data_IF_055516967031
#
_entry.id   IF_055516967031
#
_cell.length_a   1.000
_cell.length_b   1.000
_cell.length_c   1.000
_cell.angle_alpha   90.00
_cell.angle_beta   90.00
_cell.angle_gamma   90.00
#
_symmetry.space_group_name_H-M   'P 1'
#
loop_
_entity.id
_entity.type
_entity.pdbx_description
1 polymer ?
#
# COMPACT_ATOMS: atom_id res chain seq x y z
N UNK A 1 22.06 -12.37 -33.43
CA UNK A 1 22.13 -12.03 -32.04
C UNK A 1 21.05 -10.70 -31.94
N UNK A 2 19.60 -11.01 -31.80
CA UNK A 2 18.77 -10.63 -31.64
C UNK A 2 18.06 -10.88 -30.36
N UNK A 3 18.26 -11.53 -29.27
CA UNK A 3 17.39 -12.56 -28.14
C UNK A 3 17.74 -11.83 -27.02
N UNK A 4 18.93 -10.70 -26.62
CA UNK A 4 19.24 -9.80 -25.43
C UNK A 4 17.99 -8.69 -24.78
N UNK A 5 17.78 -7.75 -25.68
CA UNK A 5 17.03 -6.55 -25.58
C UNK A 5 15.55 -7.09 -25.00
N UNK A 6 15.16 -8.15 -25.80
CA UNK A 6 13.90 -8.50 -25.83
C UNK A 6 13.22 -9.08 -24.35
N UNK A 7 14.39 -10.15 -24.01
CA UNK A 7 14.37 -10.54 -22.51
C UNK A 7 14.50 -9.68 -21.34
N UNK A 8 15.25 -8.91 -21.74
CA UNK A 8 15.44 -7.72 -20.54
C UNK A 8 14.12 -6.97 -20.52
N UNK A 9 13.70 -6.18 -21.47
CA UNK A 9 12.71 -5.69 -21.21
C UNK A 9 11.39 -6.79 -20.95
N UNK A 10 11.12 -7.85 -21.20
CA UNK A 10 10.04 -8.69 -20.52
C UNK A 10 10.66 -8.62 -18.94
N UNK A 11 11.89 -8.93 -18.19
CA UNK A 11 12.01 -9.63 -17.14
C UNK A 11 11.97 -7.64 -16.35
N UNK A 12 12.14 -6.74 -16.95
CA UNK A 12 11.62 -5.36 -16.43
C UNK A 12 10.69 -4.58 -16.38
N UNK A 13 9.36 -5.46 -17.30
CA UNK A 13 8.28 -5.50 -16.99
C UNK A 13 7.34 -6.48 -15.66
N UNK A 14 8.16 -7.20 -15.41
CA UNK A 14 7.49 -8.61 -14.41
C UNK A 14 8.02 -7.94 -13.43
N UNK A 15 8.92 -7.40 -12.76
CA UNK A 15 9.89 -6.63 -12.28
C UNK A 15 8.57 -4.87 -11.04
N UNK A 16 8.44 -4.25 -12.88
CA UNK A 16 8.01 -3.47 -12.60
C UNK A 16 6.36 -4.02 -11.56
N UNK A 17 6.00 -4.67 -12.57
CA UNK A 17 4.63 -5.48 -12.06
C UNK A 17 4.35 -5.98 -10.23
N UNK A 18 5.36 -6.20 -10.27
CA UNK A 18 5.69 -7.42 -8.81
C UNK A 18 5.78 -6.06 -8.03
N UNK A 19 6.64 -5.17 -8.70
CA UNK A 19 6.75 -3.94 -7.12
C UNK A 19 5.39 -2.72 -7.25
N UNK A 20 4.56 -2.91 -8.34
CA UNK A 20 3.55 -2.18 -8.07
C UNK A 20 2.21 -2.92 -7.21
N UNK A 21 2.44 -4.06 -7.70
CA UNK A 21 1.59 -5.43 -6.82
C UNK A 21 2.27 -5.67 -5.20
N UNK A 22 3.40 -5.06 -4.97
CA UNK A 22 3.29 -5.02 -3.48
C UNK A 22 2.94 -3.67 -3.04
N UNK A 23 2.83 -2.14 -3.93
CA UNK A 23 2.71 -1.27 -3.84
C UNK A 23 1.28 -1.44 -3.33
N UNK A 24 0.29 -1.93 -4.01
CA UNK A 24 -1.02 -2.40 -3.92
C UNK A 24 -1.21 -3.22 -2.50
N UNK A 25 -0.38 -4.29 -1.87
CA UNK A 25 -0.73 -4.96 -0.73
C UNK A 25 -0.30 -3.98 0.08
N UNK A 26 0.54 -3.11 0.44
CA UNK A 26 1.30 -2.07 1.16
C UNK A 26 0.04 -1.34 1.82
N UNK A 27 -0.60 -0.34 0.66
CA UNK A 27 -1.53 0.53 0.61
C UNK A 27 -2.46 -0.03 1.45
N UNK A 28 -2.86 -1.22 0.90
CA UNK A 28 -4.62 -2.30 1.42
C UNK A 28 -3.98 -2.44 3.17
N UNK A 29 -3.25 -2.75 3.53
CA UNK A 29 -2.56 -2.60 4.73
C UNK A 29 -2.46 -1.59 5.56
N UNK A 30 -2.02 -0.52 5.16
CA UNK A 30 -1.70 1.20 5.75
C UNK A 30 -3.45 1.01 5.74
N UNK A 31 -4.28 1.22 4.85
CA UNK A 31 -5.82 1.46 4.95
C UNK A 31 -6.22 0.50 6.55
N UNK A 32 -6.69 -0.73 6.38
CA UNK A 32 -6.45 -1.63 7.41
C UNK A 32 -6.15 -1.48 8.52
N UNK A 33 -4.89 -0.92 8.94
CA UNK A 33 -4.04 -0.24 9.72
C UNK A 33 -4.62 1.20 10.16
N UNK A 34 -4.64 1.91 9.99
CA UNK A 34 -5.24 3.46 10.45
C UNK A 34 -7.05 3.17 10.49
N UNK A 35 -7.72 1.96 9.81
CA UNK A 35 -9.11 1.94 10.63
C UNK A 35 -8.97 1.90 11.90
N UNK A 36 -8.01 0.72 12.09
CA UNK A 36 -7.64 0.45 13.52
C UNK A 36 -7.38 1.10 14.24
N UNK A 37 -6.61 2.04 14.50
CA UNK A 37 -5.69 2.87 15.14
C UNK A 37 -6.96 4.31 14.81
N UNK A 38 -7.95 4.54 14.26
CA UNK A 38 -9.02 5.27 14.52
C UNK A 38 -9.87 4.75 15.52
N UNK A 39 -9.86 3.53 15.31
CA UNK A 39 -10.83 2.88 16.29
C UNK A 39 -9.95 2.87 17.96
N UNK A 40 -9.13 3.51 17.87
CA UNK A 40 -8.21 2.88 18.86
C UNK A 40 -7.82 4.82 19.74
N UNK A 41 -8.30 5.53 18.66
CA UNK A 41 -7.75 7.22 18.91
C UNK A 41 -8.03 7.58 20.53
N UNK A 42 -7.13 7.77 21.25
CA UNK A 42 -7.63 8.40 22.63
C UNK A 42 -8.78 10.07 22.36
N UNK A 43 -9.17 10.59 21.76
CA UNK A 43 -9.44 12.05 21.18
C UNK A 43 -9.90 12.29 19.90
N UNK A 44 -11.29 12.81 19.44
CA UNK A 44 -11.79 12.81 18.10
C UNK A 44 -10.99 13.72 17.20
N UNK A 45 -9.90 14.34 17.81
CA UNK A 45 -8.46 15.36 17.13
C UNK A 45 -7.88 14.32 16.30
N UNK A 46 -7.10 12.99 17.07
CA UNK A 46 -6.55 12.34 16.34
C UNK A 46 -7.03 11.30 15.41
N UNK A 47 -8.43 10.86 15.88
CA UNK A 47 -8.98 10.40 15.50
C UNK A 47 -9.38 11.02 13.63
N UNK A 48 -9.20 11.82 13.82
CA UNK A 48 -10.09 12.61 12.16
C UNK A 48 -8.51 12.99 11.62
N UNK A 49 -7.45 13.08 11.97
CA UNK A 49 -6.07 13.43 11.52
C UNK A 49 -5.87 11.43 11.34
N UNK A 50 -5.67 10.94 11.65
CA UNK A 50 -5.64 9.24 11.54
C UNK A 50 -6.91 8.89 9.83
N UNK A 51 -7.95 9.60 10.27
CA UNK A 51 -9.15 9.03 9.25
C UNK A 51 -8.71 9.92 8.09
N UNK A 52 -7.70 10.88 8.57
CA UNK A 52 -7.46 11.94 6.77
C UNK A 52 -6.09 10.76 6.17
N UNK A 53 -5.32 10.21 7.45
CA UNK A 53 -4.33 9.88 6.44
C UNK A 53 -4.89 8.52 5.84
N UNK A 54 -5.59 7.64 6.42
CA UNK A 54 -6.17 6.82 6.13
C UNK A 54 -6.96 7.12 4.24
N UNK A 55 -7.80 8.37 4.31
CA UNK A 55 -8.27 8.37 2.74
C UNK A 55 -7.23 8.74 2.10
N UNK A 56 -5.47 9.32 2.12
CA UNK A 56 -4.66 9.07 1.61
C UNK A 56 -4.19 7.97 1.03
N UNK A 57 -4.14 7.06 1.48
CA UNK A 57 -3.88 5.59 1.58
C UNK A 57 -4.88 4.73 0.23
N UNK A 58 -6.31 5.52 0.88
CA UNK A 58 -6.90 5.20 -0.50
C UNK A 58 -6.62 5.43 -1.73
N UNK A 59 -6.77 6.30 -2.04
CA UNK A 59 -6.45 7.78 -3.05
C UNK A 59 -4.97 6.63 -3.58
N UNK A 60 -4.34 6.29 -3.22
CA UNK A 60 -2.68 5.71 -3.49
C UNK A 60 -2.51 4.53 -3.83
N UNK A 61 -3.96 3.45 -2.87
CA UNK A 61 -4.28 2.31 -3.52
C UNK A 61 -4.72 2.23 -4.81
N UNK A 62 -5.71 3.37 -5.02
CA UNK A 62 -6.85 3.36 -6.09
C UNK A 62 -5.63 3.64 -7.43
N UNK A 63 -4.94 4.42 -7.22
CA UNK A 63 -3.88 4.84 -8.65
C UNK A 63 -3.01 3.44 -8.65
N UNK A 64 -1.94 3.03 -7.59
CA UNK A 64 -1.78 1.96 -7.97
C UNK A 64 -2.63 0.65 -8.88
N UNK A 65 -4.26 0.35 -8.71
CA UNK A 65 -4.79 -0.29 -9.02
C UNK A 65 -4.80 -0.22 -10.72
N UNK A 66 -5.14 1.37 -10.89
CA UNK A 66 -5.54 1.86 -11.96
C UNK A 66 -4.22 1.49 -13.14
N UNK A 67 -2.88 2.00 -12.54
CA UNK A 67 -1.30 1.51 -13.30
C UNK A 67 -1.81 0.23 -13.48
N UNK A 68 -1.80 -1.02 -12.45
CA UNK A 68 -1.85 -2.31 -12.76
C UNK A 68 -2.63 -2.83 -13.42
N UNK A 69 -3.72 -2.50 -13.21
CA UNK A 69 -4.41 -2.58 -14.32
C UNK A 69 -5.07 -2.34 -15.80
N UNK A 70 -4.10 -1.14 -16.08
CA UNK A 70 -3.57 -0.61 -17.40
C UNK A 70 -2.44 -1.31 -17.73
N UNK A 71 -1.24 -1.98 -17.39
CA UNK A 71 -0.57 -2.98 -17.48
C UNK A 71 -0.18 -4.45 -17.58
N UNK A 72 -1.13 -4.59 -16.77
CA UNK A 72 -1.82 -6.23 -16.99
C UNK A 72 -2.91 -6.59 -17.42
N UNK A 73 -4.31 -5.93 -17.63
CA UNK A 73 -5.61 -5.99 -18.33
C UNK A 73 -5.99 -6.92 -17.14
N UNK A 74 -5.75 -7.31 -16.33
CA UNK A 74 -5.85 -7.70 -14.85
C UNK A 74 -6.40 -7.16 -13.70
N UNK A 75 -7.61 -7.00 -12.92
CA UNK A 75 -7.54 -6.82 -11.81
C UNK A 75 -6.67 -7.39 -10.64
N UNK A 76 -5.95 -7.32 -9.20
CA UNK A 76 -5.09 -7.21 -8.32
C UNK A 76 -6.23 -8.25 -7.56
N UNK A 77 -5.63 -8.66 -6.49
CA UNK A 77 -6.31 -9.56 -5.44
C UNK A 77 -4.99 -8.64 -4.06
N UNK A 78 -5.72 -8.02 -3.72
CA UNK A 78 -4.55 -7.26 -2.22
C UNK A 78 -5.23 -7.83 -1.31
N UNK A 79 -3.73 -8.36 -0.44
CA UNK A 79 -3.66 -9.23 0.72
C UNK A 79 -2.83 -8.25 1.68
N UNK A 80 -3.72 -8.60 2.91
CA UNK A 80 -3.15 -7.93 3.85
C UNK A 80 -1.39 -8.64 4.19
N UNK A 81 -0.30 -7.48 4.11
CA UNK A 81 1.41 -8.24 4.14
C UNK A 81 1.71 -7.90 5.23
N UNK A 82 1.21 -6.76 6.03
CA UNK A 82 1.52 -6.23 7.31
C UNK A 82 0.47 -6.12 8.25
N UNK A 83 0.86 -6.71 9.20
CA UNK A 83 -0.06 -6.66 10.54
C UNK A 83 0.44 -5.43 11.34
N UNK A 84 -0.83 -4.66 11.86
CA UNK A 84 -0.90 -3.06 12.13
C UNK A 84 -0.86 -3.92 13.82
N UNK A 85 -0.18 -3.10 14.69
CA UNK A 85 -0.16 -3.34 16.07
C UNK A 85 -1.27 -3.25 16.87
N UNK A 86 -1.68 -4.05 18.54
CA UNK A 86 -2.65 -4.11 19.09
C UNK A 86 -2.91 -2.85 19.79
N UNK A 87 -1.62 -1.84 20.18
CA UNK A 87 -2.03 -0.81 20.72
C UNK A 87 -1.78 0.22 20.50
N UNK A 88 -2.59 1.39 20.82
CA UNK A 88 -2.44 2.35 20.02
C UNK A 88 -1.26 3.22 19.63
N UNK A 89 0.21 3.01 20.96
CA UNK A 89 1.19 4.12 20.31
C UNK A 89 1.77 2.86 19.54
N UNK A 90 2.20 1.38 19.81
CA UNK A 90 2.66 1.07 18.92
C UNK A 90 2.94 1.06 17.42
N UNK A 91 0.93 0.82 17.25
CA UNK A 91 0.33 1.13 15.69
C UNK A 91 0.89 2.71 15.18
N UNK A 92 1.03 3.71 15.90
CA UNK A 92 1.54 5.34 15.76
C UNK A 92 2.48 4.76 14.92
N UNK A 93 3.84 4.62 15.80
CA UNK A 93 4.93 4.53 15.38
C UNK A 93 5.29 3.62 14.50
N UNK A 94 4.74 1.90 14.48
CA UNK A 94 4.50 1.70 13.05
C UNK A 94 4.26 1.98 12.06
N UNK A 95 3.30 3.07 11.94
CA UNK A 95 2.87 3.71 10.74
C UNK A 95 3.17 4.70 10.40
N UNK A 96 4.18 5.67 11.37
CA UNK A 96 5.18 6.97 10.95
C UNK A 96 6.36 5.84 10.09
N UNK A 97 7.12 4.79 10.73
CA UNK A 97 8.13 4.16 10.24
C UNK A 97 7.76 3.54 8.94
N UNK A 98 6.53 3.18 8.91
CA UNK A 98 5.83 2.63 7.17
C UNK A 98 5.90 3.95 6.17
N UNK A 99 5.40 4.93 6.54
CA UNK A 99 5.42 6.03 5.77
C UNK A 99 6.44 6.29 5.32
N UNK A 100 8.01 6.29 6.31
CA UNK A 100 8.87 6.70 5.67
C UNK A 100 9.66 6.03 4.86
N UNK A 101 9.19 4.71 4.57
CA UNK A 101 10.03 3.94 3.55
C UNK A 101 8.85 3.63 2.61
N UNK A 102 7.86 3.97 2.62
CA UNK A 102 7.10 3.80 1.11
C UNK A 102 7.70 5.39 0.10
#
# INVERSE_FOLDING_TARGET
MYNSNYYDWYRQNDKLISDIEKAINGEYSAISCYAKLANMAPNQVEQKQILEIRNDEIKHFHNFVQIYTNLTGRQPKPQITEDCPNTYLQGLEFAIQDEQKQ
#
